data_IF_011110754454
#
_entry.id   IF_011110754454
#
_cell.length_a   1.000
_cell.length_b   1.000
_cell.length_c   1.000
_cell.angle_alpha   90.00
_cell.angle_beta   90.00
_cell.angle_gamma   90.00
#
_symmetry.space_group_name_H-M   'P 1'
#
loop_
_entity.id
_entity.type
_entity.pdbx_description
1 polymer ?
#
# COMPACT_ATOMS: atom_id res chain seq x y z
N UNK A 1 10.15 -19.79 3.95
CA UNK A 1 9.53 -18.61 5.14
C UNK A 1 8.67 -17.82 4.69
N UNK A 2 7.32 -18.79 5.41
CA UNK A 2 5.71 -18.57 4.92
C UNK A 2 5.48 -17.84 5.86
N UNK A 3 4.85 -16.14 5.85
CA UNK A 3 4.39 -15.53 6.70
C UNK A 3 3.11 -15.69 6.60
N UNK A 4 2.18 -16.47 7.03
CA UNK A 4 0.70 -16.29 7.29
C UNK A 4 0.49 -15.32 8.56
N UNK A 5 -0.43 -14.14 7.83
CA UNK A 5 -0.63 -13.19 8.67
C UNK A 5 -2.35 -13.04 8.54
N UNK A 6 -2.57 -13.98 9.30
CA UNK A 6 -4.40 -14.24 9.79
C UNK A 6 -4.96 -12.51 9.94
N UNK A 7 -6.27 -12.38 9.84
CA UNK A 7 -7.35 -11.94 9.64
C UNK A 7 -7.28 -10.76 10.81
N UNK A 8 -7.45 -9.12 10.26
CA UNK A 8 -7.47 -8.22 10.99
C UNK A 8 -6.55 -7.24 11.13
N UNK A 9 -5.36 -7.46 10.17
CA UNK A 9 -4.23 -6.14 9.94
C UNK A 9 -5.39 -4.78 9.03
N UNK A 10 -5.90 -4.07 9.37
CA UNK A 10 -6.78 -2.89 9.04
C UNK A 10 -5.56 -2.64 8.46
N UNK A 11 -4.43 -2.29 8.47
CA UNK A 11 -3.74 -1.57 7.99
C UNK A 11 -2.15 -2.09 7.35
N UNK A 12 -1.98 -1.75 5.98
CA UNK A 12 -0.62 -2.57 5.71
C UNK A 12 0.68 -1.20 5.61
N UNK A 13 1.73 -1.86 5.39
CA UNK A 13 2.93 -1.16 5.22
C UNK A 13 3.13 -1.49 3.59
N UNK A 14 4.04 -0.31 3.10
CA UNK A 14 4.71 0.12 1.94
C UNK A 14 5.41 -1.45 1.73
N UNK A 15 6.03 -1.89 2.75
CA UNK A 15 6.64 -2.89 2.20
C UNK A 15 5.99 -4.02 1.81
N UNK A 16 4.64 -4.60 2.72
CA UNK A 16 3.78 -5.42 2.32
C UNK A 16 3.10 -5.22 1.19
N UNK A 17 2.83 -3.85 0.43
CA UNK A 17 1.90 -3.38 -0.47
C UNK A 17 2.67 -3.39 -1.60
N UNK A 18 4.43 -3.66 -1.53
CA UNK A 18 5.01 -3.61 -2.55
C UNK A 18 5.87 -5.23 -2.93
N UNK A 19 5.15 -6.33 -2.21
CA UNK A 19 5.39 -7.70 -2.29
C UNK A 19 4.13 -8.32 -2.52
N UNK A 20 3.26 -7.69 -2.29
CA UNK A 20 1.47 -8.15 -3.04
C UNK A 20 1.52 -7.80 -4.07
N UNK A 21 2.46 -6.38 -4.44
CA UNK A 21 2.28 -5.95 -6.03
C UNK A 21 3.53 -6.36 -7.00
N UNK A 22 4.06 -7.27 -6.26
CA UNK A 22 5.29 -7.30 -7.08
C UNK A 22 6.74 -5.99 -7.47
N UNK A 23 6.02 -4.95 -6.77
CA UNK A 23 6.95 -3.99 -7.32
C UNK A 23 7.80 -3.35 -6.06
N UNK A 24 8.98 -2.62 -6.80
CA UNK A 24 9.93 -1.97 -6.33
C UNK A 24 9.44 -1.08 -4.91
N UNK A 25 10.11 -0.84 -3.69
CA UNK A 25 10.16 0.42 -3.01
C UNK A 25 9.50 1.71 -3.75
N UNK A 26 10.92 1.70 -4.43
CA UNK A 26 10.94 2.97 -5.87
C UNK A 26 10.04 3.27 -6.21
N UNK A 27 9.19 2.51 -7.01
CA UNK A 27 7.87 2.99 -7.62
C UNK A 27 6.76 3.28 -6.83
N UNK A 28 6.57 2.47 -5.44
CA UNK A 28 5.84 3.10 -4.84
C UNK A 28 6.33 4.75 -4.50
N UNK A 29 7.26 4.70 -4.37
CA UNK A 29 7.62 5.99 -3.66
C UNK A 29 6.95 6.97 -5.09
N UNK A 30 7.58 6.62 -6.13
CA UNK A 30 7.70 7.41 -7.13
C UNK A 30 5.86 8.15 -7.55
N UNK A 31 5.00 6.15 -7.04
CA UNK A 31 3.70 6.59 -7.60
C UNK A 31 2.99 7.79 -6.12
N UNK A 32 4.35 8.17 -5.33
CA UNK A 32 3.43 9.20 -4.18
C UNK A 32 3.85 10.11 -4.60
N UNK A 33 5.38 10.69 -5.13
CA UNK A 33 5.39 12.04 -5.90
C UNK A 33 4.44 12.09 -7.00
N UNK A 34 4.06 11.75 -7.74
CA UNK A 34 3.14 11.86 -8.61
C UNK A 34 1.61 11.58 -8.16
N UNK A 35 1.31 11.72 -6.56
CA UNK A 35 -0.16 11.41 -6.44
C UNK A 35 -1.08 10.67 -6.81
N UNK A 36 -0.36 9.84 -7.16
CA UNK A 36 -0.59 8.53 -7.82
C UNK A 36 -0.92 7.48 -6.20
N UNK A 37 -0.32 6.93 -5.27
CA UNK A 37 -0.35 6.26 -4.44
C UNK A 37 -1.79 6.38 -3.22
N UNK A 38 -2.35 5.36 -2.87
CA UNK A 38 -3.06 5.81 -2.05
C UNK A 38 -2.68 6.02 -0.75
N UNK A 39 -3.67 6.59 0.05
CA UNK A 39 -3.90 7.48 1.66
C UNK A 39 -2.68 6.49 2.38
N UNK A 40 -1.40 7.46 2.78
CA UNK A 40 -0.26 6.96 3.79
C UNK A 40 -0.67 7.42 4.80
N UNK A 41 -1.08 7.08 6.35
CA UNK A 41 -1.24 7.49 7.45
C UNK A 41 0.16 7.26 7.45
N UNK A 42 0.96 8.25 8.15
CA UNK A 42 2.61 8.61 8.55
C UNK A 42 2.14 8.81 9.81
N UNK A 43 3.19 7.67 10.77
CA UNK A 43 3.05 7.38 12.47
C UNK A 43 4.24 8.20 12.97
N UNK A 44 4.17 8.55 14.26
CA UNK A 44 4.71 9.21 14.76
C UNK A 44 6.54 8.48 14.82
N UNK A 45 6.74 7.62 14.68
CA UNK A 45 7.60 7.22 14.38
C UNK A 45 8.31 6.99 12.98
N UNK A 46 7.99 8.00 11.99
CA UNK A 46 7.94 8.04 10.77
C UNK A 46 7.57 6.91 9.56
N UNK A 47 7.83 5.62 10.15
CA UNK A 47 7.06 4.56 9.38
C UNK A 47 5.47 4.91 8.97
N UNK A 48 4.91 4.21 7.41
CA UNK A 48 4.06 4.72 6.83
C UNK A 48 2.93 3.14 6.84
N UNK A 49 1.70 3.29 7.34
CA UNK A 49 0.83 2.59 7.18
C UNK A 49 -0.04 2.88 6.16
N UNK A 50 -0.97 1.91 5.34
CA UNK A 50 -1.93 2.36 4.16
C UNK A 50 -2.87 1.06 4.91
N UNK A 51 -4.39 1.74 4.84
CA UNK A 51 -5.53 1.26 4.93
C UNK A 51 -5.56 -0.39 4.30
N UNK A 52 -6.29 -1.30 4.60
CA UNK A 52 -6.26 -2.13 3.49
C UNK A 52 -7.46 -1.94 2.53
N UNK A 53 -8.76 -1.13 3.20
CA UNK A 53 -9.52 -0.95 2.12
C UNK A 53 -9.28 0.38 1.71
N UNK A 54 -8.45 1.73 1.90
CA UNK A 54 -8.09 2.71 0.96
C UNK A 54 -7.28 1.62 -0.17
N UNK A 55 -6.38 0.63 0.36
CA UNK A 55 -5.83 0.04 -0.77
C UNK A 55 -6.53 -0.66 -1.91
N UNK A 56 -7.50 -1.54 -1.65
CA UNK A 56 -8.30 -2.34 -2.58
C UNK A 56 -9.18 -0.89 -3.22
N UNK A 57 -9.79 0.31 -2.76
CA UNK A 57 -10.52 1.61 -3.57
C UNK A 57 -9.08 1.84 -4.36
N UNK A 58 -8.39 2.14 -3.92
CA UNK A 58 -7.25 2.57 -4.85
C UNK A 58 -7.11 1.52 -6.10
N UNK A 59 -6.65 0.45 -5.78
CA UNK A 59 -6.41 -0.29 -7.15
C UNK A 59 -8.23 -0.89 -8.06
N UNK A 60 -9.29 -0.53 -7.44
CA UNK A 60 -10.38 -0.42 -7.59
C UNK A 60 -10.84 0.88 -8.79
N UNK A 61 -9.87 2.13 -8.81
CA UNK A 61 -10.13 3.03 -9.61
C UNK A 61 -9.05 3.10 -10.61
N UNK A 62 -7.92 2.29 -10.10
CA UNK A 62 -7.46 2.29 -11.43
C UNK A 62 -7.58 1.11 -12.32
N UNK A 63 -8.51 -0.01 -12.07
CA UNK A 63 -9.36 -0.85 -12.86
C UNK A 63 -9.64 -0.46 -13.43
N UNK A 64 -11.09 0.91 -13.16
CA UNK A 64 -12.24 1.77 -13.98
C UNK A 64 -11.19 2.42 -15.10
N UNK A 65 -10.06 2.70 -15.26
CA UNK A 65 -9.18 3.45 -16.15
C UNK A 65 -9.24 2.61 -17.49
N UNK A 66 -9.53 1.12 -17.81
CA UNK A 66 -9.56 0.70 -19.19
C UNK A 66 -10.60 1.12 -20.07
#
# INVERSE_FOLDING_TARGET
>A
MTTAQNDKHTHLTVREICDELGVARSTFYDWRAARKAPPCIKLPNGDLRIRRADFESWLQSLEQRV
#
